data_IF_177605273435
#
_entry.id   IF_177605273435
#
_cell.length_a   1.000
_cell.length_b   1.000
_cell.length_c   1.000
_cell.angle_alpha   90.00
_cell.angle_beta   90.00
_cell.angle_gamma   90.00
#
_symmetry.space_group_name_H-M   'P 1'
#
loop_
_entity.id
_entity.type
_entity.pdbx_description
1 polymer ?
#
# COMPACT_ATOMS: atom_id res chain seq x y z
N UNK A 1 -27.50 -54.11 -50.63
CA UNK A 1 -28.50 -52.95 -50.66
C UNK A 1 -28.61 -52.91 -49.03
N UNK A 2 -29.00 -51.71 -48.93
CA UNK A 2 -29.04 -50.62 -47.75
C UNK A 2 -29.21 -51.21 -46.16
N UNK A 3 -29.01 -50.87 -44.95
CA UNK A 3 -29.02 -49.31 -44.55
C UNK A 3 -28.34 -48.80 -43.20
N UNK A 4 -27.93 -47.63 -43.43
CA UNK A 4 -26.96 -46.53 -43.10
C UNK A 4 -28.09 -46.25 -41.70
N UNK A 5 -27.66 -46.14 -40.42
CA UNK A 5 -27.94 -44.47 -39.74
C UNK A 5 -27.94 -44.52 -38.25
N UNK A 6 -27.24 -43.57 -37.79
CA UNK A 6 -27.53 -42.94 -36.78
C UNK A 6 -27.18 -43.42 -34.66
N UNK A 7 -26.14 -43.79 -34.33
CA UNK A 7 -25.89 -43.78 -33.07
C UNK A 7 -25.11 -42.47 -33.37
N UNK A 8 -26.11 -41.84 -32.78
CA UNK A 8 -24.75 -39.96 -32.26
C UNK A 8 -25.47 -39.01 -32.36
N UNK A 9 -25.73 -37.80 -31.46
CA UNK A 9 -26.22 -36.94 -30.95
C UNK A 9 -27.54 -37.31 -29.78
N UNK A 10 -27.18 -37.39 -27.99
CA UNK A 10 -27.56 -37.00 -26.91
C UNK A 10 -26.52 -36.58 -26.08
N UNK A 11 -25.64 -36.33 -26.11
CA UNK A 11 -24.46 -35.89 -25.23
C UNK A 11 -23.76 -34.60 -25.28
N UNK A 12 -24.32 -33.33 -26.26
CA UNK A 12 -23.83 -32.42 -26.11
C UNK A 12 -24.56 -31.38 -25.54
N UNK A 13 -26.05 -31.98 -25.35
CA UNK A 13 -27.08 -30.73 -25.00
C UNK A 13 -26.48 -30.55 -23.45
N UNK A 14 -26.11 -30.45 -22.51
CA UNK A 14 -26.31 -30.62 -21.30
C UNK A 14 -24.92 -29.56 -20.77
N UNK A 15 -23.73 -29.44 -21.33
CA UNK A 15 -22.95 -28.63 -20.86
C UNK A 15 -22.74 -27.13 -21.57
N UNK A 16 -23.70 -26.55 -22.56
CA UNK A 16 -24.04 -25.56 -23.28
C UNK A 16 -24.82 -24.22 -22.42
N UNK A 17 -25.35 -24.99 -21.13
CA UNK A 17 -26.39 -23.96 -20.43
C UNK A 17 -25.91 -23.73 -19.47
N UNK A 18 -24.59 -23.97 -18.58
CA UNK A 18 -23.79 -23.00 -17.45
C UNK A 18 -22.76 -21.87 -18.09
N UNK A 19 -23.64 -20.63 -18.10
CA UNK A 19 -23.39 -19.48 -18.10
C UNK A 19 -24.00 -18.67 -19.14
N UNK A 20 -25.00 -18.53 -19.66
CA UNK A 20 -25.61 -16.77 -20.24
C UNK A 20 -25.97 -16.30 -19.72
N UNK A 21 -24.87 -15.63 -18.75
CA UNK A 21 -25.55 -14.00 -17.66
C UNK A 21 -25.80 -13.34 -19.21
N UNK A 22 -26.92 -12.76 -18.49
CA UNK A 22 -27.86 -11.98 -18.97
C UNK A 22 -27.04 -10.38 -19.45
N UNK A 23 -27.02 -10.00 -20.85
CA UNK A 23 -25.95 -8.68 -20.63
C UNK A 23 -26.42 -7.62 -19.69
N UNK A 24 -27.42 -7.41 -19.50
CA UNK A 24 -27.72 -6.24 -18.15
C UNK A 24 -26.95 -6.43 -16.93
N UNK A 25 -27.08 -7.56 -16.39
CA UNK A 25 -26.53 -8.56 -15.45
C UNK A 25 -24.87 -8.42 -15.27
N UNK A 26 -24.33 -8.41 -16.63
CA UNK A 26 -23.05 -8.43 -16.78
C UNK A 26 -22.46 -7.21 -16.61
N UNK A 27 -23.22 -6.32 -17.06
CA UNK A 27 -22.61 -4.75 -17.50
C UNK A 27 -23.04 -4.18 -15.52
N UNK A 28 -24.24 -4.69 -15.28
CA UNK A 28 -24.74 -4.27 -13.74
C UNK A 28 -23.03 -4.98 -13.32
N UNK A 29 -23.12 -5.92 -13.16
CA UNK A 29 -22.21 -6.32 -11.98
C UNK A 29 -20.38 -5.63 -12.12
N UNK A 30 -20.31 -5.59 -13.32
CA UNK A 30 -19.00 -4.97 -13.72
C UNK A 30 -18.89 -3.34 -13.17
N UNK A 31 -20.10 -2.64 -13.21
CA UNK A 31 -19.94 -1.33 -13.19
C UNK A 31 -19.98 -1.08 -11.46
N UNK A 32 -20.80 -2.19 -10.80
CA UNK A 32 -20.49 -2.60 -9.15
C UNK A 32 -19.09 -2.74 -8.54
N UNK A 33 -18.60 -4.08 -9.60
CA UNK A 33 -16.85 -4.17 -9.52
C UNK A 33 -16.10 -2.71 -9.30
N UNK A 34 -16.51 -1.97 -10.21
CA UNK A 34 -16.37 -1.20 -10.98
C UNK A 34 -15.63 0.34 -9.76
N UNK A 35 -17.32 0.50 -9.22
CA UNK A 35 -17.44 1.29 -7.94
C UNK A 35 -16.63 0.88 -6.49
N UNK A 36 -16.90 -0.63 -6.61
CA UNK A 36 -15.91 -1.13 -5.54
C UNK A 36 -14.67 -0.34 -5.45
N UNK A 37 -13.90 -0.90 -6.31
CA UNK A 37 -12.56 -0.60 -6.87
C UNK A 37 -12.04 0.74 -6.33
N UNK A 38 -13.14 1.99 -6.79
CA UNK A 38 -12.69 3.51 -6.32
C UNK A 38 -13.32 3.33 -5.18
N UNK A 39 -14.27 3.14 -4.99
CA UNK A 39 -14.30 3.73 -3.18
C UNK A 39 -13.21 2.82 -2.16
N UNK A 40 -12.74 1.90 -2.71
CA UNK A 40 -11.29 1.41 -2.01
C UNK A 40 -10.33 2.00 -1.81
N UNK A 41 -10.17 2.36 -3.20
CA UNK A 41 -8.80 3.56 -3.35
C UNK A 41 -8.81 4.71 -2.48
N UNK A 42 -10.26 5.27 -2.27
CA UNK A 42 -10.77 6.40 -1.86
C UNK A 42 -10.66 6.27 -0.20
N UNK A 43 -10.90 4.77 0.21
CA UNK A 43 -10.61 4.65 1.83
C UNK A 43 -8.69 4.42 1.69
N UNK A 44 -8.33 3.76 1.08
CA UNK A 44 -6.95 3.14 1.50
C UNK A 44 -6.18 4.82 0.93
N UNK A 45 -6.18 5.96 0.33
CA UNK A 45 -6.00 7.08 -0.01
C UNK A 45 -6.06 7.69 1.70
N UNK A 46 -6.91 7.89 1.84
CA UNK A 46 -7.41 8.27 3.35
C UNK A 46 -6.47 7.66 4.39
N UNK A 47 -6.79 6.90 4.42
CA UNK A 47 -5.43 5.70 5.35
C UNK A 47 -4.26 6.28 5.82
N UNK A 48 -3.91 6.10 4.23
CA UNK A 48 -2.40 7.24 4.31
C UNK A 48 -2.43 8.29 4.56
N UNK A 49 -3.03 9.31 4.41
CA UNK A 49 -3.17 10.95 4.60
C UNK A 49 -2.95 11.00 6.01
N UNK A 50 -4.17 9.79 7.08
CA UNK A 50 -3.86 9.59 8.44
C UNK A 50 -2.58 8.95 8.95
N UNK A 51 -2.02 7.96 8.27
CA UNK A 51 -0.62 7.67 8.26
C UNK A 51 0.34 8.88 8.40
N UNK A 52 0.55 9.50 7.43
CA UNK A 52 1.22 10.96 7.44
C UNK A 52 0.82 11.66 8.27
N UNK A 53 -0.47 12.00 8.68
CA UNK A 53 -0.80 12.72 9.72
C UNK A 53 0.26 12.38 11.04
N UNK A 54 -0.18 11.45 11.26
CA UNK A 54 0.54 10.25 12.33
C UNK A 54 2.09 10.73 12.55
N UNK A 55 2.68 10.47 11.25
CA UNK A 55 3.82 10.33 11.23
C UNK A 55 4.35 11.93 11.38
N UNK A 56 4.04 13.17 10.83
CA UNK A 56 4.19 14.13 11.76
C UNK A 56 4.07 14.43 12.71
N UNK A 57 3.21 14.17 13.35
CA UNK A 57 3.27 14.02 15.08
C UNK A 57 4.12 13.85 15.95
N UNK A 58 4.78 12.14 15.07
CA UNK A 58 5.33 11.34 16.15
C UNK A 58 6.99 12.80 15.77
N UNK A 59 7.37 12.95 14.62
CA UNK A 59 8.27 13.96 14.28
C UNK A 59 8.70 14.76 15.43
N UNK A 60 7.16 15.69 15.70
CA UNK A 60 7.18 16.97 16.69
C UNK A 60 7.42 16.85 17.49
N UNK A 61 6.82 15.55 18.32
CA UNK A 61 7.00 15.12 19.30
C UNK A 61 8.64 14.58 19.70
N UNK A 62 9.02 14.10 18.81
CA UNK A 62 10.59 13.97 18.90
C UNK A 62 10.91 14.98 18.92
N UNK A 63 10.89 16.47 18.04
CA UNK A 63 11.78 17.31 18.34
C UNK A 63 11.81 18.26 19.93
N UNK A 64 10.44 17.68 20.01
CA UNK A 64 10.35 19.05 21.63
C UNK A 64 10.87 18.06 22.91
N UNK A 65 10.99 16.48 22.03
CA UNK A 65 12.01 15.88 23.62
C UNK A 65 13.51 16.48 22.71
N UNK A 66 13.76 16.25 22.29
CA UNK A 66 14.83 16.83 21.97
C UNK A 66 15.32 18.33 22.21
N UNK A 67 14.41 19.42 22.33
CA UNK A 67 14.57 20.66 22.42
C UNK A 67 14.55 20.87 24.00
N UNK A 68 13.53 19.74 24.68
CA UNK A 68 13.58 20.04 26.37
C UNK A 68 14.69 19.18 26.81
N UNK A 69 15.30 18.00 26.39
CA UNK A 69 16.65 17.47 26.38
C UNK A 69 18.08 18.63 26.27
N UNK A 70 17.93 19.22 25.23
CA UNK A 70 18.99 20.42 25.08
C UNK A 70 18.93 21.29 26.34
N UNK A 71 18.04 22.26 26.52
CA UNK A 71 17.53 22.72 27.37
C UNK A 71 17.73 22.89 28.89
N UNK A 72 17.64 21.41 29.52
CA UNK A 72 17.92 20.49 30.45
C UNK A 72 19.37 20.79 30.62
N UNK A 73 20.30 20.05 29.79
CA UNK A 73 21.56 20.16 29.83
C UNK A 73 22.41 21.48 29.80
N UNK A 74 21.79 22.50 29.25
CA UNK A 74 22.31 23.93 28.90
C UNK A 74 21.82 24.69 30.51
N UNK A 75 20.94 24.35 31.30
CA UNK A 75 20.27 24.82 32.15
C UNK A 75 21.07 24.35 33.27
N UNK A 76 21.80 23.24 33.38
CA UNK A 76 22.04 22.63 34.61
C UNK A 76 23.95 23.06 35.12
N UNK A 77 23.31 23.10 36.45
CA UNK A 77 24.92 24.03 37.18
C UNK A 77 26.34 23.42 36.87
N UNK A 78 27.40 24.46 36.37
CA UNK A 78 28.75 23.28 36.20
C UNK A 78 28.88 22.46 36.84
N UNK A 79 29.30 22.55 38.44
CA UNK A 79 29.66 21.66 39.51
C UNK A 79 28.79 20.19 39.35
N UNK A 80 27.79 20.15 38.91
CA UNK A 80 27.07 19.17 39.72
C UNK A 80 26.57 17.64 38.06
N UNK A 81 27.30 17.66 36.76
CA UNK A 81 27.45 16.83 36.16
C UNK A 81 29.27 16.71 35.51
N UNK A 82 29.64 16.15 37.00
CA UNK A 82 30.46 15.27 37.01
C UNK A 82 30.12 14.21 36.35
N UNK A 83 31.28 13.38 35.91
CA UNK A 83 31.02 12.47 34.91
C UNK A 83 30.07 11.24 35.18
N UNK A 84 29.77 10.90 36.51
CA UNK A 84 29.08 10.01 37.24
C UNK A 84 27.77 9.97 36.53
N UNK A 85 27.13 11.20 36.36
CA UNK A 85 25.57 11.07 36.22
C UNK A 85 25.24 11.57 34.70
N UNK A 86 26.58 11.73 34.00
CA UNK A 86 26.40 11.84 32.13
C UNK A 86 25.88 10.75 31.71
N UNK A 87 25.61 9.58 31.83
CA UNK A 87 25.36 8.34 31.46
C UNK A 87 23.59 8.72 31.44
N UNK A 88 22.67 9.34 32.45
CA UNK A 88 21.68 9.51 32.23
C UNK A 88 20.84 10.30 30.36
N UNK A 89 21.51 11.58 30.57
CA UNK A 89 20.81 12.39 29.17
C UNK A 89 21.63 11.33 27.76
N UNK A 90 22.65 10.56 27.94
CA UNK A 90 22.65 10.19 26.80
C UNK A 90 22.00 8.42 27.09
N UNK A 91 21.46 7.47 27.70
CA UNK A 91 20.81 6.71 27.91
C UNK A 91 19.19 7.34 27.62
N UNK A 92 18.71 8.50 27.85
CA UNK A 92 17.11 9.07 27.58
C UNK A 92 17.61 9.46 26.10
N UNK A 93 18.81 9.92 25.70
CA UNK A 93 19.01 10.33 24.49
C UNK A 93 18.61 9.04 23.54
N UNK A 94 19.45 7.72 23.85
CA UNK A 94 19.68 6.85 22.95
C UNK A 94 18.17 6.34 22.73
N UNK A 95 17.56 5.89 24.18
CA UNK A 95 16.11 5.19 24.05
C UNK A 95 15.60 6.21 23.54
N UNK A 96 15.47 7.29 23.19
CA UNK A 96 14.21 8.38 22.62
C UNK A 96 14.41 8.07 20.81
N UNK A 97 15.67 8.02 20.56
CA UNK A 97 15.63 7.82 19.23
C UNK A 97 15.76 6.38 18.93
N UNK A 98 15.91 5.42 19.60
CA UNK A 98 15.95 4.08 19.71
C UNK A 98 13.75 4.07 19.12
N UNK A 99 13.28 4.32 20.04
CA UNK A 99 11.58 4.52 19.96
C UNK A 99 11.03 5.18 19.18
N UNK A 100 11.62 6.42 18.52
CA UNK A 100 11.43 7.18 17.58
C UNK A 100 11.60 6.62 16.04
N UNK A 101 12.38 5.88 15.92
CA UNK A 101 12.75 4.64 14.60
C UNK A 101 12.03 3.82 15.00
N UNK A 102 11.57 3.06 15.86
CA UNK A 102 11.06 1.74 15.70
C UNK A 102 9.37 2.21 15.51
N UNK A 103 8.93 3.43 15.54
CA UNK A 103 7.69 4.18 15.48
C UNK A 103 7.46 4.37 14.40
N UNK A 104 8.37 5.20 13.32
CA UNK A 104 8.65 5.43 12.13
C UNK A 104 8.56 4.21 11.03
N UNK A 105 9.44 3.23 11.26
CA UNK A 105 9.71 2.25 10.68
C UNK A 105 8.13 1.29 10.71
N UNK A 106 7.41 1.36 11.53
CA UNK A 106 6.09 1.07 11.52
C UNK A 106 5.46 1.87 11.06
N UNK A 107 5.13 2.94 11.29
CA UNK A 107 4.41 4.13 10.55
C UNK A 107 4.25 3.24 9.02
N UNK A 108 6.04 4.03 8.51
CA UNK A 108 6.06 3.89 7.30
C UNK A 108 6.06 2.26 6.43
N UNK A 109 6.23 0.95 7.07
CA UNK A 109 5.61 0.24 6.88
C UNK A 109 4.01 -0.30 6.63
N UNK A 110 3.38 0.26 7.39
CA UNK A 110 1.52 0.78 7.21
C UNK A 110 1.20 1.46 5.81
N UNK A 111 1.87 3.00 5.44
CA UNK A 111 1.73 3.54 4.51
C UNK A 111 2.24 2.43 3.71
N UNK A 112 3.61 2.27 3.41
CA UNK A 112 3.73 1.15 2.23
C UNK A 112 2.89 -0.10 1.82
N UNK A 113 2.35 -0.61 2.56
CA UNK A 113 1.27 -1.59 2.53
C UNK A 113 0.12 -0.89 1.93
N UNK A 114 -0.54 -0.28 2.75
CA UNK A 114 -1.56 0.88 1.88
C UNK A 114 -1.47 1.56 0.35
N UNK A 115 -0.23 1.91 0.50
CA UNK A 115 0.30 2.40 -1.36
C UNK A 115 0.06 0.82 -2.31
N UNK A 116 0.31 -0.11 -1.64
CA UNK A 116 0.83 -1.34 -2.05
C UNK A 116 -0.55 -1.61 -2.83
N UNK A 117 -1.28 -1.92 -1.52
CA UNK A 117 -3.05 -2.26 -1.55
C UNK A 117 -3.62 -1.26 -2.90
N UNK A 118 -3.53 -0.07 -2.94
CA UNK A 118 -4.36 1.11 -3.73
C UNK A 118 -3.35 1.01 -5.07
N UNK A 119 -2.14 0.90 -4.99
CA UNK A 119 -2.03 0.40 -6.46
C UNK A 119 -2.66 -1.06 -7.06
N UNK A 120 -2.51 -1.98 -6.71
CA UNK A 120 -3.46 -3.26 -6.98
C UNK A 120 -4.91 -3.10 -7.03
N UNK A 121 -5.85 -1.81 -6.36
CA UNK A 121 -6.82 -1.49 -7.05
C UNK A 121 -6.74 -0.71 -7.43
N UNK A 122 -6.35 0.17 -8.08
CA UNK A 122 -5.83 1.18 -9.22
C UNK A 122 -5.81 0.44 -10.52
N UNK A 123 -4.76 -1.12 -10.87
CA UNK A 123 -4.66 -1.84 -11.90
C UNK A 123 -5.98 -2.85 -12.09
N UNK A 124 -6.42 -3.31 -10.99
CA UNK A 124 -7.93 -3.54 -11.18
C UNK A 124 -8.84 -2.82 -11.59
N UNK A 125 -9.13 -2.18 -11.25
CA UNK A 125 -9.91 -0.95 -12.09
C UNK A 125 -9.63 -0.88 -13.28
N UNK A 126 -8.48 -0.52 -13.38
CA UNK A 126 -8.36 -0.11 -14.90
C UNK A 126 -8.78 -1.53 -16.03
N UNK A 127 -8.69 -2.86 -15.54
CA UNK A 127 -8.32 -3.55 -16.18
C UNK A 127 -10.08 -3.98 -16.33
N UNK A 128 -11.00 -3.80 -15.48
CA UNK A 128 -12.63 -4.21 -14.98
C UNK A 128 -13.36 -2.96 -16.04
N UNK A 129 -12.27 -1.35 -15.93
CA UNK A 129 -13.08 -0.26 -17.03
C UNK A 129 -12.88 -0.96 -17.83
N UNK A 130 -11.32 -1.02 -18.49
CA UNK A 130 -11.39 -1.77 -20.22
C UNK A 130 -12.07 -3.33 -20.60
N UNK A 131 -12.16 -4.00 -20.00
CA UNK A 131 -13.22 -5.28 -19.97
C UNK A 131 -14.73 -4.20 -20.48
N UNK A 132 -14.90 -3.36 -19.56
CA UNK A 132 -16.44 -2.56 -19.55
C UNK A 132 -16.54 -2.04 -21.26
N UNK A 133 -15.39 -1.45 -21.28
CA UNK A 133 -15.29 -0.96 -22.90
C UNK A 133 -15.52 -1.73 -23.86
N UNK A 134 -14.47 -2.85 -24.30
CA UNK A 134 -14.54 -3.84 -25.14
C UNK A 134 -15.76 -4.59 -25.16
N UNK A 135 -16.79 -5.05 -24.25
CA UNK A 135 -17.99 -5.67 -23.99
C UNK A 135 -18.76 -4.57 -24.48
N UNK A 136 -18.96 -3.16 -24.02
CA UNK A 136 -19.71 -2.18 -24.94
C UNK A 136 -19.23 -2.02 -26.44
N UNK A 137 -18.00 -1.69 -26.88
CA UNK A 137 -17.53 -1.98 -28.00
C UNK A 137 -18.13 -2.92 -29.05
N UNK A 138 -18.19 -4.41 -28.41
CA UNK A 138 -18.51 -5.51 -29.17
C UNK A 138 -19.76 -5.59 -29.47
N UNK A 139 -20.87 -5.14 -28.41
CA UNK A 139 -22.19 -5.58 -28.36
C UNK A 139 -22.32 -3.64 -29.54
N UNK A 140 -21.91 -2.77 -29.71
CA UNK A 140 -22.04 -1.73 -30.65
C UNK A 140 -21.66 -2.16 -32.27
N UNK A 141 -20.86 -2.70 -32.66
CA UNK A 141 -20.91 -3.92 -33.33
C UNK A 141 -21.43 -5.16 -33.83
N UNK A 142 -22.18 -5.19 -33.08
CA UNK A 142 -22.99 -6.87 -33.12
C UNK A 142 -24.76 -6.22 -33.15
N UNK A 143 -24.96 -5.32 -33.43
CA UNK A 143 -26.61 -5.03 -33.69
C UNK A 143 -27.09 -5.28 -34.99
N UNK A 144 -26.71 -6.29 -35.55
CA UNK A 144 -27.35 -7.16 -36.76
C UNK A 144 -26.75 -8.67 -36.78
N UNK A 145 -26.23 -9.10 -36.26
CA UNK A 145 -26.18 -10.47 -35.79
C UNK A 145 -25.98 -10.97 -34.00
N UNK A 146 -26.64 -12.52 -34.29
CA UNK A 146 -26.57 -12.89 -32.70
C UNK A 146 -24.92 -12.88 -31.91
N UNK A 147 -25.48 -12.31 -30.54
CA UNK A 147 -24.25 -11.79 -30.11
C UNK A 147 -23.52 -12.91 -29.56
N UNK A 148 -22.21 -12.93 -29.32
CA UNK A 148 -21.24 -14.21 -29.25
C UNK A 148 -21.58 -14.42 -27.47
N UNK A 149 -21.35 -15.60 -27.19
CA UNK A 149 -21.85 -15.94 -25.95
C UNK A 149 -20.32 -15.23 -25.06
N UNK A 150 -21.07 -14.57 -23.60
CA UNK A 150 -20.20 -13.99 -22.78
C UNK A 150 -19.81 -15.13 -21.77
N UNK A 151 -18.54 -15.24 -22.00
CA UNK A 151 -17.85 -16.34 -21.06
C UNK A 151 -17.52 -15.84 -19.75
N UNK A 152 -18.05 -16.86 -18.67
CA UNK A 152 -17.61 -16.29 -16.97
C UNK A 152 -16.25 -15.61 -16.98
N UNK A 153 -15.02 -16.17 -17.58
CA UNK A 153 -14.07 -16.06 -17.90
C UNK A 153 -13.55 -14.71 -18.59
N UNK A 154 -14.29 -13.49 -18.83
CA UNK A 154 -14.66 -12.07 -19.69
C UNK A 154 -14.97 -11.46 -18.38
N UNK A 155 -15.50 -11.69 -17.32
CA UNK A 155 -15.29 -11.06 -15.80
C UNK A 155 -15.05 -11.01 -15.17
N UNK A 156 -14.38 -12.62 -14.32
CA UNK A 156 -13.03 -12.78 -13.80
C UNK A 156 -12.25 -11.75 -13.54
N UNK A 157 -11.92 -10.85 -12.57
CA UNK A 157 -10.92 -10.22 -12.65
C UNK A 157 -9.86 -10.52 -11.98
N UNK A 158 -8.78 -11.36 -12.04
CA UNK A 158 -7.69 -11.84 -11.45
C UNK A 158 -7.02 -10.94 -10.85
N UNK A 159 -6.38 -10.86 -9.53
CA UNK A 159 -6.08 -9.72 -8.94
C UNK A 159 -4.97 -9.45 -9.43
N UNK A 160 -4.57 -8.07 -9.67
CA UNK A 160 -3.11 -7.68 -10.21
C UNK A 160 -2.21 -7.31 -9.27
N UNK A 161 -0.76 -7.92 -9.32
CA UNK A 161 0.05 -8.30 -8.15
C UNK A 161 0.77 -6.63 -9.22
N UNK A 162 1.42 -5.48 -8.21
CA UNK A 162 2.50 -4.77 -9.33
C UNK A 162 4.00 -5.68 -9.06
N UNK A 163 4.62 -5.11 -10.17
CA UNK A 163 6.01 -5.58 -10.79
C UNK A 163 7.06 -5.36 -9.25
N UNK A 164 7.69 -6.57 -9.24
CA UNK A 164 8.52 -6.23 -7.92
C UNK A 164 9.57 -5.35 -8.29
N UNK A 165 9.95 -4.95 -9.26
CA UNK A 165 10.69 -3.65 -9.24
C UNK A 165 10.13 -2.66 -8.79
N UNK A 166 8.84 -2.45 -8.37
CA UNK A 166 8.13 -0.99 -8.17
C UNK A 166 8.51 -1.08 -6.32
N UNK A 167 8.32 -2.49 -5.58
CA UNK A 167 9.08 -2.56 -4.04
C UNK A 167 10.93 -2.62 -3.95
N UNK A 168 11.47 -2.61 -5.11
CA UNK A 168 12.84 -2.30 -4.95
C UNK A 168 13.47 -0.88 -5.14
N UNK A 169 12.28 0.31 -5.75
CA UNK A 169 12.62 1.45 -5.49
C UNK A 169 12.34 1.96 -3.60
N UNK A 170 10.87 1.46 -3.10
CA UNK A 170 11.05 1.84 -1.36
C UNK A 170 12.25 1.61 -1.23
N UNK A 171 12.68 0.25 -1.06
CA UNK A 171 13.98 -0.48 -0.61
C UNK A 171 15.07 0.75 -0.56
N UNK A 172 15.35 1.16 -1.50
CA UNK A 172 16.59 1.37 -2.22
C UNK A 172 16.11 3.02 -1.52
N UNK A 173 15.58 3.63 -1.69
CA UNK A 173 15.20 5.63 -0.72
C UNK A 173 15.17 4.94 0.55
N UNK A 174 14.29 3.97 1.19
CA UNK A 174 14.71 3.25 2.68
C UNK A 174 16.41 3.34 3.08
N UNK A 175 17.33 3.04 2.23
CA UNK A 175 18.64 3.13 2.96
C UNK A 175 18.80 3.95 3.17
N UNK A 176 19.12 5.26 2.39
CA UNK A 176 19.50 6.42 2.46
C UNK A 176 18.48 6.95 3.53
N UNK A 177 17.62 7.36 3.62
CA UNK A 177 16.99 7.87 4.83
C UNK A 177 17.46 7.56 6.15
N UNK A 178 17.49 6.00 6.66
CA UNK A 178 18.20 5.63 7.31
C UNK A 178 19.51 5.48 7.87
N UNK A 179 20.44 6.08 6.53
CA UNK A 179 21.84 6.41 6.90
C UNK A 179 21.88 7.61 7.81
N UNK A 180 21.03 8.31 7.15
CA UNK A 180 20.80 9.65 7.15
C UNK A 180 20.41 10.16 9.38
N UNK A 181 19.19 8.88 9.88
CA UNK A 181 18.72 8.93 10.87
C UNK A 181 20.34 8.58 11.50
N UNK A 182 21.09 7.51 11.39
CA UNK A 182 21.81 7.26 12.35
C UNK A 182 23.05 8.04 11.95
N UNK A 183 23.21 8.81 11.11
CA UNK A 183 24.22 10.06 11.29
C UNK A 183 24.14 11.27 11.89
N UNK A 184 22.23 11.57 12.45
CA UNK A 184 22.18 12.55 12.96
C UNK A 184 22.07 11.92 14.43
N UNK A 185 21.67 10.76 14.37
CA UNK A 185 22.33 9.96 15.91
C UNK A 185 22.89 9.81 16.94
N UNK A 186 24.06 9.81 15.75
CA UNK A 186 25.81 9.35 16.30
C UNK A 186 26.16 11.32 16.49
N UNK A 187 25.92 12.16 15.61
CA UNK A 187 25.95 13.27 16.25
C UNK A 187 25.32 14.15 17.17
N UNK A 188 24.33 13.48 17.88
CA UNK A 188 23.25 14.36 19.25
C UNK A 188 24.29 13.46 20.34
N UNK A 189 24.66 12.28 20.18
CA UNK A 189 25.13 11.42 21.52
C UNK A 189 26.70 12.38 21.35
N UNK A 190 27.22 12.47 20.02
CA UNK A 190 28.57 13.02 20.26
C UNK A 190 28.73 14.46 20.90
N UNK A 191 27.57 15.33 20.64
CA UNK A 191 27.41 16.48 21.08
C UNK A 191 27.19 16.31 22.48
N UNK A 192 26.20 15.53 22.61
CA UNK A 192 25.61 15.70 24.43
C UNK A 192 27.10 15.03 25.48
N UNK A 193 27.34 14.06 24.88
CA UNK A 193 28.94 13.51 25.48
C UNK A 193 29.80 15.21 25.16
N UNK A 194 30.09 15.87 24.65
CA UNK A 194 30.89 17.20 24.72
C UNK A 194 30.34 17.99 25.38
N UNK A 195 28.99 18.31 25.52
CA UNK A 195 28.01 19.48 26.53
C UNK A 195 28.65 19.06 28.10
N UNK A 196 29.01 17.61 28.11
CA UNK A 196 28.26 17.02 29.32
C UNK A 196 29.78 16.65 30.04
N UNK A 197 31.00 16.52 29.17
CA UNK A 197 32.18 16.67 29.89
C UNK A 197 33.28 17.54 30.22
N UNK A 198 32.69 18.36 28.86
CA UNK A 198 33.70 19.55 28.59
C UNK A 198 33.19 20.71 29.10
#
# INVERSE_FOLDING_TARGET
MAASAAVGYASSGLVEAEGMVARETAIQALNTVVQLHFERILEKKREVDAQKKEMWRIFQIFFLFLAVLLAAQLGAPPPRLQCRHCWVPIGLLSLGHLAFYVAVAQTLRCINGFKYQRRCHKLTLALATDRLKILKMRFSSAAGAEPPPVRPMDFEIHYQEPPESYLGKFKRSWAMYFGFLICTFGFMVSASVFLSCF
#
